data_IF_014983453002
#
_entry.id   IF_014983453002
#
_cell.length_a   1.000
_cell.length_b   1.000
_cell.length_c   1.000
_cell.angle_alpha   90.00
_cell.angle_beta   90.00
_cell.angle_gamma   90.00
#
_symmetry.space_group_name_H-M   'P 1'
#
loop_
_entity.id
_entity.type
_entity.pdbx_description
1 polymer ?
#
# COMPACT_ATOMS: atom_id res chain seq x y z
N UNK A 1 3.59 21.53 1.37
CA UNK A 1 3.89 20.33 0.55
C UNK A 1 2.54 19.68 1.76
N UNK A 2 1.61 19.27 1.71
CA UNK A 2 0.60 18.31 2.20
C UNK A 2 1.60 17.24 2.82
N UNK A 3 1.79 16.44 4.39
CA UNK A 3 2.14 15.26 4.84
C UNK A 3 1.27 14.15 4.02
N UNK A 4 1.89 13.40 3.45
CA UNK A 4 1.24 11.83 2.68
C UNK A 4 1.35 11.36 3.65
N UNK A 5 0.26 11.11 4.62
CA UNK A 5 -0.08 9.73 5.31
C UNK A 5 -0.47 8.01 4.33
N UNK A 6 -0.33 7.05 5.02
CA UNK A 6 -0.57 6.05 4.83
C UNK A 6 -1.84 6.03 5.54
N UNK A 7 -2.95 6.55 6.42
CA UNK A 7 -3.85 5.62 6.81
C UNK A 7 -5.20 6.82 5.76
N UNK A 8 -4.22 7.81 5.47
CA UNK A 8 -5.89 8.86 4.56
C UNK A 8 -5.44 8.67 3.18
N UNK A 9 -4.27 8.71 2.92
CA UNK A 9 -4.08 8.30 1.34
C UNK A 9 -3.03 7.34 0.93
N UNK A 10 -3.10 6.13 1.84
CA UNK A 10 -2.68 4.53 1.51
C UNK A 10 -1.58 4.33 0.17
N UNK A 11 -2.87 4.51 -0.86
CA UNK A 11 -2.54 4.24 -2.40
C UNK A 11 -1.71 5.11 -2.83
N UNK A 12 -1.59 6.31 -2.48
CA UNK A 12 -0.80 7.50 -2.85
C UNK A 12 0.51 7.34 -2.23
N UNK A 13 0.88 6.89 -0.48
CA UNK A 13 1.59 6.88 0.21
C UNK A 13 2.93 5.55 -0.53
N UNK A 14 1.87 4.68 -0.88
CA UNK A 14 3.05 2.95 -1.48
C UNK A 14 3.36 3.58 -2.06
N UNK A 15 2.65 4.03 -3.71
CA UNK A 15 3.10 4.56 -4.83
C UNK A 15 4.13 5.73 -4.64
N UNK A 16 4.36 6.56 -3.33
CA UNK A 16 5.41 7.55 -3.36
C UNK A 16 6.64 6.81 -2.71
N UNK A 17 6.36 5.80 -1.52
CA UNK A 17 7.81 5.25 -1.10
C UNK A 17 8.35 4.33 -2.27
N UNK A 18 7.97 3.44 -3.27
CA UNK A 18 8.36 3.02 -4.47
C UNK A 18 9.01 4.08 -4.87
N UNK A 19 8.54 5.78 -5.08
CA UNK A 19 9.37 6.61 -6.32
C UNK A 19 10.34 7.31 -5.44
N UNK A 20 10.32 7.44 -4.40
CA UNK A 20 11.15 8.56 -3.28
C UNK A 20 12.17 7.64 -2.12
N UNK A 21 11.88 6.34 -1.64
CA UNK A 21 12.30 5.80 -0.89
C UNK A 21 13.22 4.23 -1.26
N UNK A 22 12.13 3.72 -2.51
CA UNK A 22 12.72 2.59 -2.77
C UNK A 22 13.57 2.78 -4.33
N UNK A 23 13.76 4.04 -5.02
CA UNK A 23 14.15 4.86 -5.94
C UNK A 23 13.68 4.23 -7.60
N UNK A 24 12.14 4.18 -7.31
CA UNK A 24 11.86 3.63 -8.70
C UNK A 24 11.22 4.98 -9.60
N UNK A 25 11.79 4.78 -11.00
CA UNK A 25 11.36 5.78 -11.67
C UNK A 25 10.25 5.32 -12.48
N UNK A 26 9.00 6.27 -12.61
CA UNK A 26 7.91 6.18 -13.36
C UNK A 26 7.33 5.09 -14.12
N UNK A 27 8.58 4.84 -15.52
CA UNK A 27 8.68 3.81 -16.05
C UNK A 27 8.59 2.37 -15.95
N UNK A 28 9.77 2.47 -14.85
CA UNK A 28 10.11 1.20 -13.73
C UNK A 28 8.55 0.77 -13.18
N UNK A 29 8.01 1.65 -12.72
CA UNK A 29 6.49 1.63 -11.91
C UNK A 29 5.41 0.96 -12.58
N UNK A 30 5.48 1.75 -14.27
CA UNK A 30 4.61 1.51 -15.51
C UNK A 30 4.82 -0.64 -15.60
N UNK A 31 6.65 -0.65 -16.11
CA UNK A 31 6.67 -1.95 -16.61
C UNK A 31 6.44 -2.67 -15.36
N UNK A 32 6.42 -2.50 -13.87
CA UNK A 32 6.64 -3.84 -13.08
C UNK A 32 5.18 -3.66 -12.51
N UNK A 33 3.99 -3.02 -13.12
CA UNK A 33 2.88 -3.45 -12.81
C UNK A 33 2.01 -4.09 -13.80
N UNK A 34 2.91 -4.60 -15.06
CA UNK A 34 2.63 -5.21 -15.84
C UNK A 34 1.63 -4.31 -17.18
N UNK A 35 2.22 -2.29 -17.21
CA UNK A 35 1.71 -1.32 -17.88
C UNK A 35 0.24 -1.87 -17.43
N UNK A 36 -0.45 -1.99 -16.38
CA UNK A 36 -1.90 -1.62 -15.73
C UNK A 36 -2.26 0.06 -15.71
N UNK A 37 -1.30 0.62 -15.26
CA UNK A 37 -1.51 1.90 -15.55
C UNK A 37 -0.02 2.87 -15.89
N UNK A 38 -0.31 3.84 -16.86
CA UNK A 38 1.22 4.49 -17.38
C UNK A 38 2.10 5.39 -16.57
N UNK A 39 2.96 5.49 -17.15
CA UNK A 39 3.74 6.86 -16.62
C UNK A 39 3.92 7.56 -15.79
N UNK A 40 2.93 7.95 -17.13
CA UNK A 40 2.14 9.98 -16.50
C UNK A 40 1.43 10.07 -15.70
N UNK A 41 0.83 8.85 -15.90
CA UNK A 41 -0.61 8.50 -14.51
C UNK A 41 0.07 8.32 -13.25
N UNK A 42 1.40 7.60 -13.12
CA UNK A 42 1.71 7.17 -11.96
C UNK A 42 2.58 8.75 -11.00
N UNK A 43 3.09 9.48 -11.93
CA UNK A 43 3.42 10.76 -12.31
C UNK A 43 2.22 11.95 -11.43
N UNK A 44 1.30 11.77 -12.09
CA UNK A 44 0.33 12.40 -11.72
C UNK A 44 0.18 12.53 -9.97
N UNK A 45 -0.36 11.03 -9.89
CA UNK A 45 -0.83 10.57 -8.75
C UNK A 45 0.56 10.50 -7.14
N UNK A 46 1.45 10.65 -7.84
CA UNK A 46 2.37 10.29 -6.54
C UNK A 46 2.73 12.02 -6.08
N UNK A 47 2.56 13.19 -7.62
CA UNK A 47 2.30 14.21 -7.33
C UNK A 47 1.64 14.82 -6.17
N UNK A 48 0.59 14.66 -6.97
CA UNK A 48 -1.00 15.68 -7.05
C UNK A 48 -1.56 14.78 -6.24
N UNK A 49 -1.94 13.29 -5.91
CA UNK A 49 -2.83 12.79 -5.48
C UNK A 49 -3.84 12.42 -6.54
N UNK A 50 -5.19 12.01 -6.19
CA UNK A 50 -6.35 11.38 -7.06
C UNK A 50 -7.10 12.43 -7.47
N UNK A 51 -7.14 13.71 -6.43
CA UNK A 51 -8.62 14.94 -6.91
C UNK A 51 -8.21 15.41 -7.26
N UNK A 52 -6.90 16.25 -6.80
CA UNK A 52 -6.55 17.52 -7.13
C UNK A 52 -4.98 17.37 -8.17
N UNK A 53 -4.77 18.99 -8.82
CA UNK A 53 -5.18 19.74 -9.24
C UNK A 53 -6.00 19.06 -10.75
N UNK A 54 -7.22 19.87 -10.80
CA UNK A 54 -8.50 19.34 -12.01
C UNK A 54 -7.53 18.97 -13.24
N UNK A 55 -6.72 19.91 -13.49
CA UNK A 55 -5.63 19.49 -14.67
C UNK A 55 -4.56 18.47 -14.73
N UNK A 56 -5.00 17.56 -13.56
CA UNK A 56 -3.48 16.21 -13.16
C UNK A 56 -4.48 15.43 -12.65
N UNK A 57 -5.65 15.38 -12.29
CA UNK A 57 -6.49 14.52 -11.69
C UNK A 57 -6.11 13.04 -11.88
N UNK A 58 -5.91 12.12 -11.44
CA UNK A 58 -6.07 10.82 -11.76
C UNK A 58 -7.26 9.94 -11.51
N UNK A 59 -7.67 9.29 -12.67
CA UNK A 59 -9.11 8.14 -12.52
C UNK A 59 -8.38 7.04 -11.56
N UNK A 60 -9.40 6.68 -10.87
CA UNK A 60 -8.92 5.06 -9.80
C UNK A 60 -9.26 4.33 -10.99
N UNK A 61 -7.71 2.86 -10.56
CA UNK A 61 -7.31 2.04 -11.38
C UNK A 61 -8.46 1.12 -11.88
N UNK A 62 -8.72 1.30 -13.25
CA UNK A 62 -9.72 -0.51 -13.52
C UNK A 62 -9.93 -1.38 -12.73
N UNK A 63 -10.93 -2.30 -12.83
CA UNK A 63 -10.55 -3.53 -11.84
C UNK A 63 -9.00 -4.67 -12.89
N UNK A 64 -9.75 -4.96 -14.18
CA UNK A 64 -8.52 -5.27 -14.56
C UNK A 64 -7.20 -5.26 -14.30
N UNK A 65 -6.82 -3.74 -13.56
CA UNK A 65 -5.29 -2.93 -13.21
C UNK A 65 -4.79 -3.23 -12.07
N UNK A 66 -5.78 -3.84 -11.30
CA UNK A 66 -5.42 -4.17 -10.18
C UNK A 66 -4.22 -5.61 -9.73
N UNK A 67 -4.67 -6.29 -10.87
CA UNK A 67 -3.53 -7.53 -10.39
C UNK A 67 -1.92 -7.17 -10.39
N UNK A 68 -1.70 -5.93 -11.39
CA UNK A 68 -0.64 -5.65 -11.98
C UNK A 68 0.10 -4.93 -10.49
N UNK A 69 -1.25 -4.04 -10.34
CA UNK A 69 -0.67 -3.11 -9.08
C UNK A 69 -0.50 -3.86 -8.01
N UNK A 70 -1.31 -4.68 -7.87
CA UNK A 70 -0.81 -5.75 -6.29
C UNK A 70 0.71 -6.43 -6.46
N UNK A 71 1.15 -7.03 -7.65
CA UNK A 71 1.99 -7.19 -7.78
C UNK A 71 3.49 -6.17 -7.61
N UNK A 72 3.13 -5.39 -8.07
CA UNK A 72 3.99 -3.79 -7.94
C UNK A 72 4.35 -3.25 -6.53
N UNK A 73 2.96 -3.53 -5.78
CA UNK A 73 3.33 -3.03 -4.43
C UNK A 73 3.08 -4.30 -3.24
N UNK A 74 3.97 -5.17 -3.78
CA UNK A 74 3.99 -6.46 -3.07
C UNK A 74 3.14 -6.94 -2.23
N UNK A 75 1.24 -6.74 -2.45
CA UNK A 75 0.22 -6.64 -2.10
C UNK A 75 -0.90 -7.66 -2.54
N UNK A 76 -1.55 -8.17 -1.91
CA UNK A 76 -3.01 -8.46 -2.48
C UNK A 76 -4.57 -7.41 -3.04
N UNK A 77 -4.93 -7.71 -4.18
CA UNK A 77 -5.75 -7.02 -4.86
C UNK A 77 -6.59 -6.55 -4.37
N UNK A 78 -7.34 -7.42 -3.23
CA UNK A 78 -8.40 -6.98 -2.20
C UNK A 78 -7.74 -5.69 -1.14
N UNK A 79 -6.20 -5.60 -1.20
CA UNK A 79 -5.61 -4.62 -0.54
C UNK A 79 -5.30 -3.26 -1.40
N UNK A 80 -5.29 -3.60 -2.10
CA UNK A 80 -5.21 -2.35 -3.75
C UNK A 80 -6.69 -2.11 -3.52
N UNK A 81 -8.04 -2.49 -3.55
CA UNK A 81 -9.35 -2.01 -3.73
C UNK A 81 -9.32 -1.46 -2.06
N UNK A 82 -8.90 -1.97 -1.26
CA UNK A 82 -9.16 -0.89 0.08
C UNK A 82 -8.11 0.11 0.00
N UNK A 83 -7.11 0.28 -0.75
CA UNK A 83 -6.67 2.09 -0.78
C UNK A 83 -6.56 2.30 -1.51
N UNK A 84 -8.05 2.06 -3.13
CA UNK A 84 -8.61 2.64 -3.94
C UNK A 84 -9.72 3.45 -2.87
N UNK A 85 -10.41 2.83 -2.79
CA UNK A 85 -11.88 3.58 -1.79
C UNK A 85 -11.31 4.59 -0.84
N UNK A 86 -9.99 4.39 -0.15
CA UNK A 86 -9.61 5.52 0.86
C UNK A 86 -9.58 6.30 -0.04
N UNK A 87 -8.16 6.86 -1.02
CA UNK A 87 -7.70 7.67 -1.31
C UNK A 87 -9.14 8.56 -2.47
N UNK A 88 -9.24 7.34 -3.25
CA UNK A 88 -10.45 8.11 -4.33
C UNK A 88 -11.90 8.30 -3.66
N UNK A 89 -12.26 7.44 -2.99
CA UNK A 89 -13.95 7.89 -1.90
C UNK A 89 -13.70 7.92 -0.33
N UNK A 90 -12.53 8.69 0.06
CA UNK A 90 -12.50 8.69 1.55
C UNK A 90 -13.03 7.37 2.46
N UNK A 91 -13.10 5.96 2.15
CA UNK A 91 -13.79 5.12 2.54
C UNK A 91 -12.49 4.75 3.88
N UNK A 92 -12.56 4.99 4.77
CA UNK A 92 -11.90 4.27 5.85
C UNK A 92 -12.50 3.17 6.55
N UNK A 93 -11.55 2.19 6.42
CA UNK A 93 -12.40 0.32 6.11
C UNK A 93 -12.19 0.59 7.98
N UNK A 94 -13.35 0.22 8.84
CA UNK A 94 -13.42 0.08 10.00
C UNK A 94 -11.96 -0.25 11.35
N UNK A 95 -11.51 -0.93 10.35
CA UNK A 95 -10.70 -1.47 10.67
C UNK A 95 -9.49 -1.06 10.89
N UNK A 96 -8.73 -0.22 11.90
CA UNK A 96 -7.17 0.49 12.38
C UNK A 96 -6.06 -0.11 12.34
N UNK A 97 -6.01 -1.53 10.85
CA UNK A 97 -4.78 -2.73 10.97
C UNK A 97 -3.73 -1.23 10.35
N UNK A 98 -2.86 -1.19 11.08
CA UNK A 98 -1.97 -0.27 11.00
C UNK A 98 -0.95 -0.91 9.09
N UNK A 99 -0.82 -0.21 8.19
CA UNK A 99 0.46 -0.80 7.33
C UNK A 99 1.11 -2.29 7.17
N UNK A 100 1.75 -1.34 8.43
CA UNK A 100 2.79 -2.67 8.55
C UNK A 100 2.19 -4.15 9.02
N UNK A 101 0.81 -4.54 9.59
CA UNK A 101 0.55 -5.41 10.25
C UNK A 101 -0.15 -5.98 8.97
N UNK A 102 -0.71 -4.95 7.98
CA UNK A 102 -1.23 -5.48 6.86
C UNK A 102 -0.06 -6.50 6.03
N UNK A 103 0.52 -5.93 5.72
CA UNK A 103 2.01 -6.14 4.51
C UNK A 103 2.40 -7.35 5.26
N UNK A 104 2.25 -7.64 6.52
CA UNK A 104 2.58 -9.65 6.97
C UNK A 104 1.09 -10.70 6.87
N UNK A 105 0.10 -9.74 6.00
CA UNK A 105 -1.04 -10.91 5.94
C UNK A 105 -0.15 -11.60 5.02
N UNK A 106 0.13 -11.25 4.10
CA UNK A 106 0.79 -12.61 3.03
C UNK A 106 1.36 -13.84 3.47
N UNK A 107 2.73 -13.28 4.13
CA UNK A 107 3.38 -14.15 4.70
C UNK A 107 3.22 -15.17 5.57
N UNK A 108 2.21 -14.45 6.70
CA UNK A 108 1.03 -15.18 8.07
C UNK A 108 0.55 -16.01 7.45
N UNK A 109 -0.35 -16.03 6.51
CA UNK A 109 -0.94 -16.92 5.78
C UNK A 109 -0.36 -18.23 5.23
N UNK A 110 1.22 -17.78 4.47
CA UNK A 110 1.74 -18.61 3.94
C UNK A 110 2.71 -19.84 5.11
N UNK A 111 2.39 -19.24 6.23
CA UNK A 111 3.06 -20.24 7.18
C UNK A 111 2.44 -21.77 7.69
N UNK A 112 2.87 -22.60 7.92
CA UNK A 112 2.01 -23.78 8.84
C UNK A 112 2.16 -23.61 10.30
N UNK A 113 1.21 -24.49 10.36
CA UNK A 113 0.52 -24.48 11.97
C UNK A 113 1.81 -24.22 13.14
N UNK A 114 2.61 -24.66 12.96
CA UNK A 114 4.27 -25.12 13.88
C UNK A 114 4.72 -23.76 13.70
N UNK A 115 4.95 -23.21 12.72
CA UNK A 115 5.64 -21.78 12.29
C UNK A 115 4.69 -20.49 12.81
N UNK A 116 3.32 -20.55 12.57
CA UNK A 116 2.08 -19.45 13.30
C UNK A 116 2.32 -19.35 14.41
N UNK A 117 2.75 -20.58 15.30
CA UNK A 117 2.43 -20.60 16.42
C UNK A 117 3.91 -19.94 16.95
N UNK A 118 5.16 -20.28 16.51
CA UNK A 118 6.18 -19.49 16.97
C UNK A 118 6.21 -18.24 16.84
N UNK A 119 5.38 -17.76 15.52
CA UNK A 119 5.45 -15.99 15.45
C UNK A 119 4.46 -15.59 15.93
N UNK A 120 3.90 -16.13 16.78
CA UNK A 120 2.53 -15.61 17.77
C UNK A 120 3.54 -15.67 18.80
N UNK A 121 4.11 -16.87 19.15
CA UNK A 121 4.76 -16.74 20.74
C UNK A 121 6.14 -15.26 20.82
N UNK A 122 6.97 -15.01 19.13
CA UNK A 122 7.73 -13.97 19.27
C UNK A 122 6.87 -12.67 19.36
N UNK A 123 6.30 -12.69 18.79
CA UNK A 123 4.90 -11.29 18.92
C UNK A 123 5.03 -10.94 20.13
N UNK A 124 4.09 -12.15 20.91
CA UNK A 124 3.66 -11.63 22.24
C UNK A 124 4.82 -11.64 23.21
N UNK A 125 6.37 -11.90 22.90
CA UNK A 125 7.76 -11.87 23.62
C UNK A 125 8.04 -10.71 23.37
N UNK A 126 7.98 -10.15 22.11
CA UNK A 126 8.66 -8.70 21.57
C UNK A 126 7.99 -7.52 22.16
N UNK A 127 6.22 -7.58 22.03
CA UNK A 127 5.26 -6.58 22.64
C UNK A 127 5.28 -6.29 23.65
N UNK A 128 5.72 -7.25 24.91
CA UNK A 128 6.23 -6.97 25.98
C UNK A 128 7.16 -6.64 26.68
N UNK A 129 8.47 -6.50 25.89
CA UNK A 129 9.35 -6.48 26.43
C UNK A 129 9.53 -5.10 26.20
N UNK A 130 8.64 -4.01 25.10
CA UNK A 130 8.93 -2.90 24.61
C UNK A 130 7.94 -1.92 25.45
N UNK A 131 6.79 -2.80 26.07
CA UNK A 131 5.68 -2.21 26.74
C UNK A 131 6.14 -1.87 28.50
N UNK A 132 7.70 -2.20 29.01
CA UNK A 132 8.83 -2.52 29.99
C UNK A 132 9.76 -1.52 29.98
N UNK A 133 10.05 -0.88 28.90
CA UNK A 133 10.91 0.14 28.92
C UNK A 133 10.61 1.52 28.48
N UNK A 134 9.16 1.84 28.76
CA UNK A 134 8.70 2.90 28.98
C UNK A 134 8.02 3.10 29.88
#
# INVERSE_FOLDING_TARGET
MKKIDERTEPFRYEALTLNRKDGYTYSQMEAMCDRARSQAWWNNLVRYGAWEPSNARVSPPPPEALAGIAKLFDTSELTVRTMIATDWYGIVPPDEIPSRVRRMQGPIMALGDEDAKLVEELIRKLGKASSRAT
#
